data_IF_077330962552
#
_entry.id   IF_077330962552
#
_cell.length_a   1.000
_cell.length_b   1.000
_cell.length_c   1.000
_cell.angle_alpha   90.00
_cell.angle_beta   90.00
_cell.angle_gamma   90.00
#
_symmetry.space_group_name_H-M   'P 1'
#
loop_
_entity.id
_entity.type
_entity.pdbx_description
1 polymer ?
#
# COMPACT_ATOMS: atom_id res chain seq x y z
N UNK A 1 -8.36 -23.65 -2.74
CA UNK A 1 -8.17 -23.05 -1.73
C UNK A 1 -6.99 -22.10 -1.76
N UNK A 2 -7.55 -20.46 -1.73
CA UNK A 2 -6.67 -19.69 -1.99
C UNK A 2 -5.72 -19.58 -0.55
N UNK A 3 -4.55 -19.44 -0.26
CA UNK A 3 -3.35 -19.50 1.11
C UNK A 3 -4.27 -18.56 1.72
N UNK A 4 -4.24 -19.00 2.84
CA UNK A 4 -3.97 -17.61 4.21
C UNK A 4 -2.43 -17.57 4.03
N UNK A 5 -1.63 -16.53 3.83
CA UNK A 5 -0.57 -16.01 4.47
C UNK A 5 0.10 -16.22 5.72
N UNK A 6 0.30 -17.81 5.33
CA UNK A 6 0.74 -18.56 7.27
C UNK A 6 2.12 -18.51 7.33
N UNK A 7 3.08 -17.50 6.47
CA UNK A 7 4.33 -17.35 6.48
C UNK A 7 4.74 -16.41 7.36
N UNK A 8 3.56 -15.45 6.71
CA UNK A 8 3.46 -14.46 7.92
C UNK A 8 3.19 -14.30 9.07
N UNK A 9 1.95 -15.02 9.40
CA UNK A 9 0.93 -15.45 10.69
C UNK A 9 0.68 -16.32 10.97
N UNK A 10 0.71 -17.14 12.23
CA UNK A 10 0.46 -18.19 12.48
C UNK A 10 0.31 -19.30 11.59
N UNK A 11 1.58 -19.58 11.20
CA UNK A 11 2.08 -20.62 10.64
C UNK A 11 1.42 -22.47 11.04
N UNK A 12 0.87 -22.41 12.44
CA UNK A 12 0.72 -23.78 12.70
C UNK A 12 -0.97 -23.88 12.36
N UNK A 13 -1.51 -22.67 11.52
CA UNK A 13 -2.53 -23.46 10.64
C UNK A 13 -2.32 -24.42 9.33
N UNK A 14 -0.64 -24.96 9.10
CA UNK A 14 -0.49 -25.56 8.18
C UNK A 14 -0.82 -26.77 8.49
N UNK A 15 -0.82 -27.55 9.84
CA UNK A 15 -1.90 -28.41 9.97
C UNK A 15 -3.25 -28.62 9.71
N UNK A 16 -3.92 -27.71 9.84
CA UNK A 16 -5.57 -27.79 9.07
C UNK A 16 -5.41 -27.79 7.72
N UNK A 17 -4.73 -26.71 7.28
CA UNK A 17 -4.69 -26.69 5.29
C UNK A 17 -4.59 -27.99 5.33
N UNK A 18 -3.50 -28.67 5.66
CA UNK A 18 -2.96 -30.05 5.47
C UNK A 18 -4.09 -31.22 5.25
N UNK A 19 -4.64 -31.19 6.48
CA UNK A 19 -6.14 -32.14 6.53
C UNK A 19 -7.24 -31.33 5.77
N UNK A 20 -7.86 -30.74 5.41
CA UNK A 20 -8.68 -29.83 5.27
C UNK A 20 -9.02 -29.20 3.46
N UNK A 21 -7.83 -29.97 2.80
CA UNK A 21 -7.48 -28.83 1.89
C UNK A 21 -7.10 -29.92 0.45
N UNK A 22 -7.71 -30.04 -0.58
CA UNK A 22 -7.33 -30.94 -1.62
C UNK A 22 -6.44 -30.56 -2.60
N UNK A 23 -6.59 -29.20 -3.04
CA UNK A 23 -5.61 -28.14 -3.60
C UNK A 23 -5.62 -26.50 -3.14
N UNK A 24 -4.31 -26.49 -3.16
CA UNK A 24 -4.09 -25.00 -2.76
C UNK A 24 -3.40 -23.98 -3.82
N UNK A 25 -4.14 -23.06 -3.65
CA UNK A 25 -3.49 -22.23 -4.51
C UNK A 25 -3.00 -21.04 -4.10
N UNK A 26 -1.85 -20.54 -4.13
CA UNK A 26 -0.91 -19.57 -3.67
C UNK A 26 -1.17 -18.08 -4.60
N UNK A 27 -0.47 -16.79 -3.86
CA UNK A 27 -1.01 -15.90 -4.91
C UNK A 27 0.29 -15.12 -4.99
N UNK A 28 1.29 -15.35 -4.37
CA UNK A 28 2.97 -14.99 -4.31
C UNK A 28 3.80 -15.75 -4.80
N UNK A 29 4.82 -16.16 -5.60
CA UNK A 29 5.88 -16.96 -5.92
C UNK A 29 6.17 -17.41 -5.33
N UNK A 30 6.68 -16.81 -3.83
CA UNK A 30 7.72 -17.60 -3.00
C UNK A 30 6.59 -18.82 -2.26
N UNK A 31 5.74 -18.54 -2.43
CA UNK A 31 5.11 -19.23 -1.16
C UNK A 31 4.77 -20.23 -1.65
N UNK A 32 4.94 -20.97 -3.51
CA UNK A 32 4.80 -22.23 -3.92
C UNK A 32 6.70 -22.71 -3.36
N UNK A 33 7.18 -22.30 -3.14
CA UNK A 33 8.53 -22.36 -2.66
C UNK A 33 8.73 -23.00 -0.89
N UNK A 34 7.68 -21.70 -0.45
CA UNK A 34 7.74 -22.09 1.55
C UNK A 34 6.50 -23.27 1.35
N UNK A 35 5.69 -23.48 0.79
CA UNK A 35 4.89 -24.74 1.38
C UNK A 35 5.74 -26.21 0.88
N UNK A 36 6.27 -26.25 -0.44
CA UNK A 36 7.37 -26.95 -0.84
C UNK A 36 8.29 -27.46 0.30
N UNK A 37 9.11 -26.94 0.47
CA UNK A 37 10.50 -26.80 0.77
C UNK A 37 10.33 -26.88 2.64
N UNK A 38 9.16 -25.82 3.33
CA UNK A 38 9.00 -25.83 4.82
C UNK A 38 7.99 -27.03 4.86
N UNK A 39 6.93 -27.10 4.28
CA UNK A 39 6.17 -27.48 4.90
C UNK A 39 5.43 -29.29 3.94
N UNK A 40 6.56 -29.89 3.19
CA UNK A 40 6.13 -30.58 2.32
C UNK A 40 4.79 -30.73 1.72
N UNK A 41 4.03 -29.83 1.12
CA UNK A 41 2.81 -29.42 0.47
C UNK A 41 3.12 -29.33 -0.82
N UNK A 42 2.32 -29.41 -1.86
CA UNK A 42 2.45 -28.66 -2.88
C UNK A 42 1.48 -28.07 -3.03
N UNK A 43 1.72 -26.42 -3.94
CA UNK A 43 0.79 -25.68 -3.87
C UNK A 43 0.77 -25.31 -5.66
N UNK A 44 0.17 -24.62 -6.06
CA UNK A 44 -0.13 -23.98 -7.46
C UNK A 44 -0.02 -22.30 -7.57
N UNK A 45 1.04 -21.50 -8.12
CA UNK A 45 0.84 -20.40 -8.32
C UNK A 45 0.41 -19.63 -9.75
N UNK A 46 -0.60 -19.14 -9.90
CA UNK A 46 -1.52 -18.22 -10.93
C UNK A 46 -1.21 -17.15 -11.56
N UNK A 47 -0.31 -16.84 -10.42
CA UNK A 47 -0.39 -15.19 -10.35
C UNK A 47 -0.98 -14.28 -9.11
N UNK A 48 -0.94 -12.98 -8.98
CA UNK A 48 -1.63 -12.12 -8.03
C UNK A 48 -3.26 -11.69 -8.86
N UNK A 49 -3.98 -11.72 -8.16
CA UNK A 49 -5.47 -11.36 -8.68
C UNK A 49 -5.37 -10.06 -9.60
N UNK A 50 -4.65 -8.70 -8.29
CA UNK A 50 -4.81 -7.55 -8.87
C UNK A 50 -3.72 -7.22 -10.15
N UNK A 51 -3.06 -8.18 -11.10
CA UNK A 51 -2.39 -7.86 -12.15
C UNK A 51 -3.21 -7.98 -13.04
N UNK A 52 -4.65 -8.82 -13.11
CA UNK A 52 -5.69 -8.62 -14.07
C UNK A 52 -6.37 -7.68 -13.97
N UNK A 53 -6.42 -7.67 -12.65
CA UNK A 53 -7.55 -6.28 -12.11
C UNK A 53 -6.70 -4.77 -12.94
N UNK A 54 -5.99 -4.74 -12.73
CA UNK A 54 -4.83 -3.63 -13.46
C UNK A 54 -4.44 -3.60 -14.69
N UNK A 55 -4.60 -4.98 -15.89
CA UNK A 55 -4.57 -4.74 -16.62
C UNK A 55 -5.51 -4.60 -17.18
N UNK A 56 -6.41 -4.89 -17.14
CA UNK A 56 -8.22 -4.63 -17.28
C UNK A 56 -8.91 -3.28 -17.22
N UNK A 57 -7.77 -2.76 -16.86
CA UNK A 57 -8.53 -1.43 -16.02
C UNK A 57 -8.94 0.07 -16.83
N UNK A 58 -9.87 0.17 -17.11
CA UNK A 58 -9.88 1.79 -18.04
C UNK A 58 -9.85 2.68 -17.55
N UNK A 59 -9.17 3.97 -17.42
CA UNK A 59 -9.03 4.89 -17.18
C UNK A 59 -10.46 5.93 -17.30
N UNK A 60 -10.74 6.89 -16.00
CA UNK A 60 -11.96 7.36 -16.39
C UNK A 60 -11.50 8.87 -16.86
N UNK A 61 -11.55 9.01 -17.96
CA UNK A 61 -11.43 10.58 -18.58
C UNK A 61 -12.07 11.43 -18.07
N UNK A 62 -13.28 11.64 -17.80
CA UNK A 62 -13.47 12.69 -16.14
C UNK A 62 -13.44 12.75 -15.22
N UNK A 63 -12.19 11.40 -14.63
CA UNK A 63 -11.80 11.93 -13.34
C UNK A 63 -11.26 13.32 -12.60
N UNK A 64 -10.61 13.95 -13.73
CA UNK A 64 -10.50 15.24 -12.44
C UNK A 64 -11.64 16.42 -12.73
N UNK A 65 -12.41 16.24 -13.90
CA UNK A 65 -13.69 17.10 -13.52
C UNK A 65 -14.72 16.69 -12.64
N UNK A 66 -15.02 15.52 -12.33
CA UNK A 66 -16.00 14.42 -11.49
C UNK A 66 -15.30 14.94 -10.32
N UNK A 67 -14.07 15.08 -10.14
CA UNK A 67 -13.85 15.36 -8.37
C UNK A 67 -13.01 17.05 -8.37
N UNK A 68 -13.38 17.91 -9.17
CA UNK A 68 -13.04 18.97 -9.28
C UNK A 68 -11.60 19.30 -8.81
N UNK A 69 -10.43 18.22 -9.33
CA UNK A 69 -9.02 18.49 -9.08
C UNK A 69 -8.33 19.32 -9.97
N UNK A 70 -7.20 19.93 -10.42
CA UNK A 70 -6.60 20.56 -11.29
C UNK A 70 -5.75 19.74 -12.05
N UNK A 71 -5.67 19.88 -13.17
CA UNK A 71 -4.64 19.35 -14.25
C UNK A 71 -3.03 20.01 -13.97
N UNK A 72 -3.10 21.08 -13.72
CA UNK A 72 -2.39 21.97 -13.77
C UNK A 72 -1.07 21.62 -12.91
N UNK A 73 -1.08 20.59 -11.91
CA UNK A 73 -0.54 20.19 -10.52
C UNK A 73 -0.66 18.36 -10.76
N UNK A 74 0.82 18.30 -10.48
CA UNK A 74 0.93 17.02 -9.97
C UNK A 74 0.50 16.39 -9.08
N UNK A 75 -0.32 15.40 -9.39
CA UNK A 75 -0.92 14.46 -8.12
C UNK A 75 -0.21 13.69 -6.88
N UNK A 76 -0.26 13.89 -6.12
CA UNK A 76 -0.02 13.06 -5.10
C UNK A 76 -1.17 12.43 -4.37
N UNK A 77 -0.71 10.55 -4.67
CA UNK A 77 -1.98 10.06 -3.96
C UNK A 77 -1.73 9.90 -2.15
N UNK A 78 -2.55 10.11 -1.41
CA UNK A 78 -2.60 9.90 -0.40
C UNK A 78 -4.22 8.37 0.06
N UNK A 79 -3.36 7.01 0.48
CA UNK A 79 -4.16 6.25 0.89
C UNK A 79 -4.19 5.52 2.39
N UNK A 80 -4.55 6.33 3.18
CA UNK A 80 -4.41 6.21 4.43
C UNK A 80 -4.79 4.96 4.98
N UNK A 81 -5.39 4.17 4.30
CA UNK A 81 -5.94 2.63 4.29
C UNK A 81 -7.70 2.66 4.81
N UNK A 82 -7.61 1.30 4.82
CA UNK A 82 -9.24 1.11 4.86
C UNK A 82 -10.30 0.36 5.77
N UNK A 83 -9.27 0.78 7.26
CA UNK A 83 -9.85 0.71 8.24
C UNK A 83 -9.75 2.52 8.95
N UNK A 84 -11.07 2.45 10.16
CA UNK A 84 -11.09 3.68 10.84
C UNK A 84 -9.90 3.95 11.48
N UNK A 85 -9.31 2.97 12.43
CA UNK A 85 -7.88 3.05 12.97
C UNK A 85 -6.96 3.20 11.80
N UNK A 86 -6.50 2.94 11.17
CA UNK A 86 -5.59 2.97 9.93
C UNK A 86 -5.92 4.82 9.60
N UNK A 87 -6.82 4.90 8.91
CA UNK A 87 -7.29 6.56 9.03
C UNK A 87 -7.24 7.44 9.71
N UNK A 88 -7.33 7.44 11.66
CA UNK A 88 -7.71 8.20 12.00
C UNK A 88 -5.66 8.23 12.46
N UNK A 89 -4.65 6.96 12.35
CA UNK A 89 -3.43 7.46 12.98
C UNK A 89 -2.96 8.12 11.65
N UNK A 90 -3.13 7.40 10.30
CA UNK A 90 -1.93 7.68 9.53
C UNK A 90 -2.41 9.24 8.92
N UNK A 91 -4.02 9.95 8.60
CA UNK A 91 -4.05 11.01 7.89
C UNK A 91 -3.47 12.09 8.22
N UNK A 92 -3.90 12.23 9.25
CA UNK A 92 -3.00 13.88 10.46
C UNK A 92 -2.00 13.61 9.82
N UNK A 93 -0.44 12.51 9.85
CA UNK A 93 0.58 12.77 9.60
C UNK A 93 0.98 12.81 7.62
N UNK A 94 -0.10 12.01 7.16
CA UNK A 94 -0.25 12.48 5.44
C UNK A 94 -0.42 14.01 5.11
N UNK A 95 -1.34 14.97 5.73
CA UNK A 95 -1.45 16.03 5.52
C UNK A 95 0.01 16.72 6.22
N UNK A 96 0.40 16.60 6.61
CA UNK A 96 1.61 17.44 7.20
C UNK A 96 2.53 17.69 5.69
N UNK A 97 2.64 16.63 4.82
CA UNK A 97 2.85 17.17 3.66
C UNK A 97 2.55 18.41 3.07
N UNK A 98 0.95 18.49 3.21
CA UNK A 98 0.58 19.24 2.31
C UNK A 98 0.87 20.93 2.36
N UNK A 99 1.15 21.10 4.09
CA UNK A 99 1.40 22.36 4.65
C UNK A 99 3.14 22.75 4.11
N UNK A 100 3.80 21.57 3.53
CA UNK A 100 5.18 22.07 3.08
C UNK A 100 5.35 22.09 1.48
N UNK A 101 4.39 21.21 1.06
CA UNK A 101 4.57 21.03 -0.43
C UNK A 101 3.18 21.67 -1.65
N UNK A 102 2.74 22.89 -1.37
CA UNK A 102 1.75 23.22 -2.07
C UNK A 102 1.57 23.80 -3.84
N UNK A 103 2.65 23.37 -3.76
CA UNK A 103 2.89 23.20 -5.48
C UNK A 103 2.28 21.92 -5.62
N UNK A 104 1.69 21.02 -5.17
CA UNK A 104 1.49 19.73 -5.41
C UNK A 104 -0.29 19.54 -4.89
N UNK A 105 -1.41 18.95 -6.40
CA UNK A 105 -2.53 18.61 -5.84
C UNK A 105 -2.56 17.52 -5.05
N UNK A 106 -3.00 17.35 -3.66
CA UNK A 106 -2.73 15.98 -2.75
C UNK A 106 -4.79 15.88 -2.76
N UNK A 107 -4.58 14.50 -3.31
CA UNK A 107 -5.83 13.53 -3.26
C UNK A 107 -5.84 12.44 -2.43
N UNK A 108 -6.82 12.26 -1.49
CA UNK A 108 -7.00 10.59 -1.01
C UNK A 108 -7.84 9.79 -1.46
N UNK A 109 -7.48 8.91 -1.42
CA UNK A 109 -8.23 7.66 -1.65
C UNK A 109 -9.30 7.19 -0.59
N UNK A 110 -10.40 7.67 -0.39
CA UNK A 110 -11.33 7.86 0.47
C UNK A 110 -12.02 5.87 0.20
N UNK A 111 -12.72 5.82 1.30
CA UNK A 111 -13.62 4.30 1.76
C UNK A 111 -14.65 4.34 2.11
N UNK A 112 -15.75 4.21 1.46
CA UNK A 112 -17.42 4.36 1.69
C UNK A 112 -17.58 3.86 2.98
N UNK A 113 -17.02 2.71 3.08
CA UNK A 113 -17.67 2.19 4.81
C UNK A 113 -17.42 2.31 6.09
N UNK A 114 -16.50 3.91 6.06
CA UNK A 114 -16.12 4.17 7.12
C UNK A 114 -17.03 5.76 7.35
N UNK A 115 -17.02 6.17 8.81
CA UNK A 115 -17.54 7.21 8.65
C UNK A 115 -16.66 8.51 8.00
N UNK A 116 -17.43 9.38 7.38
CA UNK A 116 -16.95 10.10 6.24
C UNK A 116 -16.40 11.66 7.05
N UNK A 117 -16.98 11.36 8.34
CA UNK A 117 -16.42 12.58 9.56
C UNK A 117 -14.92 12.21 9.49
N UNK A 118 -14.10 11.46 9.52
CA UNK A 118 -13.04 10.81 9.47
C UNK A 118 -12.25 11.57 8.29
N UNK A 119 -12.71 12.25 7.26
CA UNK A 119 -11.78 13.12 5.88
C UNK A 119 -12.00 14.18 6.37
N UNK A 120 -12.82 14.59 7.40
CA UNK A 120 -13.09 16.23 7.40
C UNK A 120 -12.09 16.93 7.73
N UNK A 121 -11.20 16.70 8.54
CA UNK A 121 -9.95 18.07 8.83
C UNK A 121 -9.20 17.89 7.00
N UNK A 122 -9.33 16.86 6.79
CA UNK A 122 -8.28 17.08 5.29
C UNK A 122 -9.14 18.02 4.40
N UNK A 123 -10.83 18.22 4.25
CA UNK A 123 -11.88 18.40 3.74
C UNK A 123 -11.06 20.20 3.89
N UNK A 124 -11.28 20.48 5.42
CA UNK A 124 -11.13 22.33 5.66
C UNK A 124 -9.43 22.25 5.05
N UNK A 125 -8.58 21.30 5.12
CA UNK A 125 -7.21 21.90 3.92
C UNK A 125 -7.31 21.81 2.74
N UNK A 126 -8.39 21.73 2.12
CA UNK A 126 -8.55 22.09 0.62
C UNK A 126 -7.92 20.69 -0.27
N UNK A 127 -8.22 19.55 0.54
CA UNK A 127 -7.35 18.16 0.09
C UNK A 127 -8.72 17.34 -0.51
N UNK A 128 -8.38 16.82 -1.38
CA UNK A 128 -9.64 16.34 -2.69
C UNK A 128 -10.38 15.14 -1.78
N UNK A 129 -10.98 14.32 -1.51
CA UNK A 129 -11.73 12.63 -1.16
C UNK A 129 -12.22 12.10 -2.51
N UNK A 130 -11.79 11.63 -2.91
CA UNK A 130 -12.25 10.41 -3.62
C UNK A 130 -12.58 8.76 -3.42
N UNK A 131 -13.69 8.48 -3.70
CA UNK A 131 -14.15 7.57 -3.20
C UNK A 131 -14.71 6.02 -4.86
N UNK A 132 -13.96 4.82 -4.46
CA UNK A 132 -14.07 4.10 -5.42
C UNK A 132 -13.68 4.37 -6.56
N UNK A 133 -12.14 5.21 -6.89
CA UNK A 133 -11.74 5.68 -7.69
C UNK A 133 -10.12 5.78 -7.84
N UNK A 134 -9.70 4.27 -6.85
CA UNK A 134 -8.43 4.33 -6.64
C UNK A 134 -7.17 4.40 -7.21
N UNK A 135 -7.79 3.79 -8.89
CA UNK A 135 -6.97 3.30 -10.13
C UNK A 135 -6.93 3.95 -10.74
N UNK A 136 -8.21 5.20 -10.80
CA UNK A 136 -8.53 6.43 -11.62
C UNK A 136 -7.36 7.15 -10.96
N UNK A 137 -6.96 7.76 -9.85
CA UNK A 137 -6.12 8.18 -8.60
C UNK A 137 -4.82 7.90 -9.19
N UNK A 138 -4.44 6.74 -8.93
CA UNK A 138 -3.58 6.03 -8.66
C UNK A 138 -2.52 6.28 -10.34
N UNK A 139 -3.73 5.75 -11.27
CA UNK A 139 -3.28 6.21 -12.96
C UNK A 139 -2.63 7.76 -13.09
N UNK A 140 -3.17 8.33 -12.94
CA UNK A 140 -3.12 10.30 -12.52
C UNK A 140 -2.02 10.89 -11.83
N UNK A 141 -1.28 10.06 -10.62
CA UNK A 141 -0.24 10.20 -9.39
C UNK A 141 1.17 10.26 -9.87
N UNK A 142 1.74 11.36 -9.51
CA UNK A 142 3.21 11.50 -9.99
C UNK A 142 3.98 10.60 -8.51
N UNK A 143 3.33 10.45 -7.07
CA UNK A 143 3.87 9.65 -6.25
C UNK A 143 2.31 9.51 -5.30
N UNK A 144 2.66 8.31 -4.41
CA UNK A 144 1.83 7.72 -3.58
C UNK A 144 2.22 8.14 -2.15
N UNK A 145 1.33 7.62 -1.04
CA UNK A 145 1.72 7.95 0.58
C UNK A 145 0.91 6.73 1.10
N UNK A 146 1.59 5.50 1.47
CA UNK A 146 0.43 4.73 1.70
C UNK A 146 0.65 3.96 2.81
N UNK A 147 -0.63 3.19 2.81
CA UNK A 147 -0.34 2.68 4.63
C UNK A 147 -0.42 1.14 3.95
N UNK A 148 0.43 0.37 4.87
CA UNK A 148 1.52 -0.69 4.41
C UNK A 148 -0.08 -1.78 4.35
N UNK A 149 -0.49 -2.29 3.75
CA UNK A 149 -1.31 -3.58 2.71
C UNK A 149 -1.39 -3.58 1.17
N UNK A 150 -2.34 -4.29 0.54
CA UNK A 150 -2.50 -4.54 -0.98
C UNK A 150 -2.41 -3.31 -1.72
N UNK A 151 -2.55 -1.85 -1.17
CA UNK A 151 -1.98 -1.00 -1.49
C UNK A 151 -1.05 -1.02 -2.21
N UNK A 152 0.06 -0.50 -1.23
CA UNK A 152 1.14 -0.70 -1.61
C UNK A 152 1.83 -1.78 -3.40
N UNK A 153 0.87 -3.08 -3.45
CA UNK A 153 1.37 -3.22 -4.86
C UNK A 153 0.51 -2.99 -5.61
N UNK A 154 -1.01 -2.07 -5.42
CA UNK A 154 -1.30 -1.74 -6.33
C UNK A 154 -0.66 -0.28 -7.07
N UNK A 155 0.21 0.24 -6.00
CA UNK A 155 0.71 1.54 -6.50
C UNK A 155 2.04 0.69 -7.49
N UNK A 156 2.68 -0.01 -7.43
CA UNK A 156 3.61 -0.46 -8.07
C UNK A 156 3.37 -1.09 -9.26
N UNK A 157 2.16 -1.53 -9.66
CA UNK A 157 1.48 -2.18 -10.44
C UNK A 157 1.10 -1.10 -11.39
N UNK A 158 0.40 0.46 -11.22
CA UNK A 158 0.48 1.44 -11.72
C UNK A 158 1.80 2.09 -12.12
N UNK A 159 2.99 1.36 -11.47
CA UNK A 159 3.89 2.42 -11.80
C UNK A 159 4.18 3.42 -10.90
N UNK A 160 3.09 3.98 -9.71
CA UNK A 160 3.30 4.84 -8.95
C UNK A 160 4.71 4.98 -7.60
N UNK A 161 5.74 5.62 -7.87
CA UNK A 161 6.83 5.69 -6.38
C UNK A 161 6.12 5.96 -5.44
N UNK A 162 6.58 5.51 -4.37
CA UNK A 162 5.43 5.26 -2.94
C UNK A 162 6.53 5.02 -1.68
N UNK A 163 6.00 6.02 -0.58
CA UNK A 163 6.37 5.59 0.91
C UNK A 163 5.51 4.98 1.57
N UNK A 164 6.34 4.02 1.89
CA UNK A 164 5.01 3.00 2.90
C UNK A 164 5.51 3.69 4.37
N UNK A 165 4.22 3.35 4.90
CA UNK A 165 3.54 4.20 6.11
C UNK A 165 3.03 3.30 7.22
N UNK A 166 3.51 2.98 8.84
CA UNK A 166 2.60 2.22 8.60
C UNK A 166 2.89 2.24 10.52
N UNK A 167 1.46 2.97 11.32
CA UNK A 167 1.39 3.25 12.48
C UNK A 167 0.19 2.64 13.17
N UNK A 168 0.53 1.40 14.10
CA UNK A 168 -0.15 0.68 15.00
C UNK A 168 -0.25 1.07 16.66
N UNK A 169 -0.81 0.76 17.79
CA UNK A 169 -1.24 0.80 19.12
C UNK A 169 0.40 0.01 19.30
N UNK A 170 0.84 0.62 20.67
CA UNK A 170 2.06 -0.05 20.75
C UNK A 170 1.87 -1.40 21.08
N UNK A 171 1.13 -1.85 21.81
CA UNK A 171 0.78 -3.16 21.84
C UNK A 171 0.71 -4.12 20.81
N UNK A 172 -0.20 -3.86 20.05
CA UNK A 172 -0.39 -4.46 18.86
C UNK A 172 1.13 -4.69 18.04
N UNK A 173 1.75 -3.70 17.89
CA UNK A 173 2.90 -3.29 17.17
C UNK A 173 4.20 -4.46 17.65
N UNK A 174 4.53 -4.57 19.08
CA UNK A 174 4.87 -5.69 20.15
C UNK A 174 4.76 -6.88 19.81
N UNK A 175 3.42 -7.33 19.84
CA UNK A 175 3.03 -8.73 19.44
C UNK A 175 2.81 -9.03 18.04
N UNK A 176 2.84 -7.93 16.98
CA UNK A 176 3.18 -8.51 15.74
C UNK A 176 4.51 -8.42 15.31
N UNK A 177 5.22 -8.05 16.18
CA UNK A 177 7.05 -8.39 15.70
C UNK A 177 7.52 -8.97 16.47
N UNK A 178 7.03 -9.67 17.47
CA UNK A 178 7.65 -11.10 18.38
C UNK A 178 6.79 -12.24 17.56
N UNK A 179 5.62 -12.19 17.07
CA UNK A 179 5.30 -13.39 16.13
C UNK A 179 5.42 -13.19 14.42
N UNK A 180 6.13 -12.40 13.83
CA UNK A 180 5.98 -11.87 12.54
C UNK A 180 7.54 -11.81 12.13
N UNK A 181 8.04 -13.04 11.57
CA UNK A 181 9.53 -13.12 11.19
C UNK A 181 9.76 -12.46 9.47
N UNK A 182 9.15 -11.45 9.53
CA UNK A 182 9.85 -10.96 7.97
C UNK A 182 10.50 -9.77 7.96
N UNK A 183 11.50 -9.44 7.08
CA UNK A 183 12.15 -8.13 7.57
C UNK A 183 11.74 -6.90 6.48
N UNK A 184 10.66 -7.06 5.87
CA UNK A 184 9.56 -5.85 5.08
C UNK A 184 8.02 -6.14 6.02
N UNK A 185 7.33 -4.81 5.68
CA UNK A 185 5.82 -4.81 5.62
C UNK A 185 5.26 -4.54 4.38
N UNK A 186 5.73 -4.10 3.41
CA UNK A 186 5.45 -3.80 2.33
C UNK A 186 5.12 -4.84 1.71
N UNK A 187 3.85 -5.57 1.06
CA UNK A 187 4.14 -6.77 -0.18
C UNK A 187 5.64 -6.41 -1.60
N UNK A 188 5.74 -5.30 -1.85
CA UNK A 188 6.57 -4.95 -2.94
C UNK A 188 7.94 -5.54 -2.21
N UNK A 189 8.44 -4.83 -1.15
CA UNK A 189 9.72 -5.60 -1.06
C UNK A 189 9.90 -7.18 -0.14
N UNK A 190 8.85 -7.06 0.39
CA UNK A 190 8.44 -8.87 0.28
C UNK A 190 8.69 -9.53 -0.86
N UNK A 191 7.81 -9.53 -1.78
CA UNK A 191 7.78 -10.12 -2.88
C UNK A 191 9.23 -10.18 -3.70
N UNK A 192 9.86 -8.59 -3.91
CA UNK A 192 10.99 -8.31 -4.44
C UNK A 192 12.11 -9.21 -3.79
N UNK A 193 11.88 -9.35 -2.57
CA UNK A 193 13.06 -9.81 -1.43
C UNK A 193 14.25 -8.93 -1.41
N UNK A 194 13.95 -7.73 -1.33
CA UNK A 194 14.71 -6.12 -1.38
C UNK A 194 13.90 -5.09 -0.70
N UNK A 195 14.93 -4.00 -0.61
CA UNK A 195 14.21 -2.63 0.43
C UNK A 195 14.08 -1.96 -1.17
N UNK A 196 13.15 -2.30 -2.11
CA UNK A 196 12.89 -1.20 -2.98
C UNK A 196 11.99 -0.13 -2.67
N UNK A 197 11.17 -0.07 -1.66
CA UNK A 197 10.18 1.39 -1.15
C UNK A 197 10.72 1.43 0.61
N UNK A 198 10.39 2.16 0.66
CA UNK A 198 11.00 2.87 1.49
C UNK A 198 9.91 2.64 2.73
N UNK A 199 9.92 2.45 3.93
CA UNK A 199 9.09 2.03 4.57
C UNK A 199 8.79 2.96 6.33
N UNK A 200 8.23 3.66 6.63
CA UNK A 200 8.35 4.62 7.52
C UNK A 200 7.19 3.91 8.74
N UNK A 201 8.15 3.26 9.62
CA UNK A 201 7.24 2.33 10.74
C UNK A 201 6.95 2.95 12.14
N UNK A 202 6.36 3.14 13.07
CA UNK A 202 5.97 3.64 14.29
C UNK A 202 7.08 4.77 14.39
N UNK A 203 7.93 4.78 14.94
CA UNK A 203 8.51 6.01 15.27
C UNK A 203 9.87 6.23 14.59
N UNK A 204 9.86 5.80 13.35
CA UNK A 204 10.65 6.31 11.93
C UNK A 204 9.52 6.92 11.05
N UNK A 205 7.79 7.15 11.47
CA UNK A 205 7.11 7.75 11.05
C UNK A 205 7.22 9.08 11.70
N UNK A 206 8.04 10.20 11.20
CA UNK A 206 8.20 11.39 11.80
C UNK A 206 7.72 12.56 10.71
N UNK A 207 7.25 13.96 10.48
CA UNK A 207 7.04 14.70 9.55
C UNK A 207 8.36 14.88 8.99
N UNK A 208 9.56 14.98 9.75
CA UNK A 208 10.70 15.26 8.78
C UNK A 208 11.71 14.03 8.33
N UNK A 209 11.01 13.03 8.50
CA UNK A 209 11.49 11.56 7.68
C UNK A 209 10.35 11.39 6.80
N UNK A 210 9.27 11.81 6.63
CA UNK A 210 8.30 11.55 5.30
C UNK A 210 8.56 13.06 4.49
N UNK A 211 9.35 13.80 5.20
CA UNK A 211 9.39 15.07 3.90
C UNK A 211 10.85 14.54 3.44
N UNK A 212 11.81 13.86 3.72
CA UNK A 212 12.97 13.53 3.02
C UNK A 212 12.77 12.83 2.41
N UNK A 213 11.82 11.73 2.37
CA UNK A 213 11.53 10.30 1.64
C UNK A 213 10.89 11.05 0.47
N UNK A 214 10.21 12.10 1.21
CA UNK A 214 9.00 12.74 -0.40
C UNK A 214 9.76 13.36 -1.10
N UNK A 215 11.00 14.23 -0.68
CA UNK A 215 11.81 14.62 -2.15
C UNK A 215 12.83 13.35 -2.78
N UNK A 216 13.18 12.26 -2.02
CA UNK A 216 13.43 11.77 -2.75
C UNK A 216 12.64 10.12 -3.72
N UNK A 217 11.27 10.49 -3.40
CA UNK A 217 10.59 9.90 -4.45
C UNK A 217 9.75 10.99 -5.57
N UNK A 218 10.09 12.10 -5.26
CA UNK A 218 9.57 13.07 -6.17
C UNK A 218 10.56 13.12 -7.11
N UNK A 219 11.77 14.09 -7.09
CA UNK A 219 12.59 14.46 -7.76
C UNK A 219 14.47 13.36 -7.53
N UNK A 220 14.61 12.89 -6.66
CA UNK A 220 15.54 12.00 -6.08
C UNK A 220 15.86 10.79 -7.11
N UNK A 221 16.81 10.20 -7.18
CA UNK A 221 17.48 8.60 -7.42
C UNK A 221 16.54 7.72 -7.20
N UNK A 222 16.16 8.12 -5.82
CA UNK A 222 15.50 6.89 -5.55
C UNK A 222 13.74 6.49 -6.51
N UNK A 223 13.35 7.43 -6.84
CA UNK A 223 12.29 7.64 -7.41
C UNK A 223 12.32 6.58 -8.96
N UNK A 224 13.97 6.57 -9.53
CA UNK A 224 14.31 6.08 -10.92
C UNK A 224 14.39 4.61 -10.42
N UNK A 225 15.36 4.17 -9.38
CA UNK A 225 15.25 2.85 -9.25
C UNK A 225 14.00 1.92 -8.77
N UNK A 226 12.93 3.05 -7.92
CA UNK A 226 11.51 2.55 -7.50
C UNK A 226 10.76 1.83 -8.69
N UNK A 227 10.74 2.77 -9.98
CA UNK A 227 10.26 2.51 -11.35
C UNK A 227 11.15 1.83 -12.17
N UNK A 228 12.24 1.61 -12.11
CA UNK A 228 12.87 0.30 -12.68
C UNK A 228 12.99 -1.37 -11.91
N UNK A 229 12.19 -0.95 -10.78
CA UNK A 229 11.68 -2.85 -10.20
C UNK A 229 10.71 -2.44 -10.26
N UNK A 230 9.35 -1.56 -10.74
CA UNK A 230 8.20 -2.02 -11.35
C UNK A 230 8.16 -2.65 -12.84
N UNK A 231 9.26 -2.29 -13.52
CA UNK A 231 8.96 -2.61 -15.16
C UNK A 231 9.31 -4.37 -14.99
#
# INVERSE_FOLDING_TARGET
>A
YISPQIWAWKENRIKTIKNSIDKLYVIFPFEKEYYKYKHKMESTYYGHPLIEQVDNFKPNNKFFKNNNISQERDIIAFLPGSRTQEIKSMLPIFLTLKKHFSKYEFVIAGVENVDKSLYQIAKEMGVRVVYNQTYDLLTNSKAAIVTSGTASLECALFKVPQIVCYKTSFISYFIGRTFVKIDFISLVNIILKQKVVQELIQNKLTEKELINEFNEIINGQKRLEMLKHYS
#
